data_IF_391494355402
#
_entry.id   IF_391494355402
#
_cell.length_a   1.000
_cell.length_b   1.000
_cell.length_c   1.000
_cell.angle_alpha   90.00
_cell.angle_beta   90.00
_cell.angle_gamma   90.00
#
_symmetry.space_group_name_H-M   'P 1'
#
loop_
_entity.id
_entity.type
_entity.pdbx_description
1 polymer ?
#
# COMPACT_ATOMS: atom_id res chain seq x y z
N UNK A 1 32.08 33.30 27.73
CA UNK A 1 30.99 32.67 27.57
C UNK A 1 30.49 31.93 26.95
N UNK A 2 30.60 30.80 27.28
CA UNK A 2 30.00 29.22 26.68
C UNK A 2 28.90 29.11 26.05
N UNK A 3 28.79 29.08 25.03
CA UNK A 3 27.15 28.91 24.15
C UNK A 3 26.59 27.65 24.63
N UNK A 4 25.61 27.58 25.25
CA UNK A 4 24.86 26.03 25.56
C UNK A 4 24.63 25.74 23.74
N UNK A 5 24.98 24.11 23.54
CA UNK A 5 24.49 23.21 22.87
C UNK A 5 23.24 23.10 23.12
N UNK A 6 22.14 23.57 22.83
CA UNK A 6 21.20 22.94 22.98
C UNK A 6 20.99 21.23 22.17
N UNK A 7 21.33 20.60 23.13
CA UNK A 7 21.51 19.00 22.33
C UNK A 7 19.63 19.01 22.42
N UNK A 8 19.29 19.38 21.35
CA UNK A 8 17.53 19.19 21.05
C UNK A 8 17.66 17.55 21.10
N UNK A 9 16.46 17.33 21.53
CA UNK A 9 16.11 15.93 22.23
C UNK A 9 15.21 14.98 20.94
N UNK A 10 16.08 14.95 19.86
CA UNK A 10 15.72 14.37 18.44
C UNK A 10 15.32 12.96 18.77
N UNK A 11 16.19 12.43 19.59
CA UNK A 11 16.01 10.87 20.24
C UNK A 11 14.69 9.93 20.22
N UNK A 12 13.67 10.76 20.57
CA UNK A 12 12.35 10.38 21.05
C UNK A 12 11.36 10.37 19.58
N UNK A 13 11.63 10.84 18.12
CA UNK A 13 11.00 10.74 17.04
C UNK A 13 11.74 9.51 15.80
N UNK A 14 12.85 9.39 16.63
CA UNK A 14 13.78 8.44 15.75
C UNK A 14 12.82 7.08 15.58
N UNK A 15 12.38 6.36 14.27
CA UNK A 15 12.19 5.01 14.08
C UNK A 15 13.53 3.90 14.27
N UNK A 16 13.23 3.18 14.98
CA UNK A 16 14.24 1.62 14.75
C UNK A 16 14.45 1.58 13.04
N UNK A 17 15.45 0.36 12.87
CA UNK A 17 15.59 -0.10 11.49
C UNK A 17 14.20 -0.82 11.53
N UNK A 18 13.51 -1.57 12.61
CA UNK A 18 12.39 -2.57 12.53
C UNK A 18 11.55 -2.21 11.69
N UNK A 19 10.68 -0.59 12.68
CA UNK A 19 10.05 0.11 12.26
C UNK A 19 10.02 0.79 10.91
N UNK A 20 11.59 1.22 10.82
CA UNK A 20 11.89 1.57 9.30
C UNK A 20 11.13 0.85 8.26
N UNK A 21 12.01 -0.43 8.22
CA UNK A 21 11.85 -1.63 7.37
C UNK A 21 10.86 -2.38 7.33
N UNK A 22 9.44 -2.20 8.32
CA UNK A 22 8.47 -2.57 8.39
C UNK A 22 7.37 -1.50 7.33
N UNK A 23 7.31 0.36 7.85
CA UNK A 23 6.48 0.90 7.41
C UNK A 23 7.06 1.36 5.75
N UNK A 24 8.63 0.54 5.46
CA UNK A 24 8.92 0.77 3.87
C UNK A 24 8.59 -0.55 3.82
N UNK A 25 8.16 -1.86 3.99
CA UNK A 25 7.47 -2.79 2.86
C UNK A 25 6.29 -2.40 2.90
N UNK A 26 5.48 -1.95 3.51
CA UNK A 26 4.05 -1.37 3.40
C UNK A 26 4.04 -0.26 2.36
N UNK A 27 4.98 0.75 2.39
CA UNK A 27 5.08 1.54 1.23
C UNK A 27 5.37 0.76 -0.25
N UNK A 28 6.27 -0.04 -0.29
CA UNK A 28 6.52 -0.82 -1.24
C UNK A 28 5.00 -1.14 -1.96
N UNK A 29 4.73 -2.27 -1.11
CA UNK A 29 3.51 -3.26 -1.81
C UNK A 29 2.18 -1.95 -2.18
N UNK A 30 1.99 -0.46 -1.44
CA UNK A 30 0.76 -0.12 -1.66
C UNK A 30 1.40 0.96 -3.41
N UNK A 31 2.85 1.08 -3.41
CA UNK A 31 3.37 1.67 -4.57
C UNK A 31 3.19 0.96 -5.69
N UNK A 32 3.55 -0.59 -5.57
CA UNK A 32 3.29 -1.87 -6.27
C UNK A 32 1.49 -1.72 -6.64
N UNK A 33 0.84 -1.96 -5.81
CA UNK A 33 -0.57 -1.88 -6.17
C UNK A 33 -1.46 -1.09 -6.96
N UNK A 34 -0.66 0.67 -6.63
CA UNK A 34 -1.43 1.76 -7.53
C UNK A 34 -0.89 1.46 -8.90
N UNK A 35 0.45 0.97 -9.27
CA UNK A 35 0.79 0.77 -10.91
C UNK A 35 0.53 -0.81 -11.15
N UNK A 36 0.24 -1.45 -10.75
CA UNK A 36 -0.75 -2.48 -10.94
C UNK A 36 -2.08 -2.43 -11.36
N UNK A 37 -2.67 -1.57 -10.21
CA UNK A 37 -4.20 -0.95 -10.78
C UNK A 37 -4.25 -0.40 -12.09
N UNK A 38 -3.23 0.95 -12.45
CA UNK A 38 -3.31 1.44 -13.77
C UNK A 38 -3.15 0.28 -14.68
N UNK A 39 -2.22 -0.71 -14.45
CA UNK A 39 -1.52 -1.59 -15.36
C UNK A 39 -3.21 -2.08 -15.79
N UNK A 40 -4.01 -2.47 -14.61
CA UNK A 40 -5.30 -3.55 -14.94
C UNK A 40 -6.12 -2.41 -15.72
N UNK A 41 -6.83 -0.96 -15.13
CA UNK A 41 -7.33 -0.31 -15.27
C UNK A 41 -7.70 0.30 -17.30
N UNK A 42 -6.14 0.26 -17.58
CA UNK A 42 -5.12 0.24 -19.17
C UNK A 42 -6.34 -0.28 -19.81
N UNK A 43 -5.73 -2.23 -19.64
CA UNK A 43 -5.82 -3.43 -19.98
C UNK A 43 -7.09 -4.50 -20.31
N UNK A 44 -7.91 -3.88 -19.28
CA UNK A 44 -9.28 -4.67 -19.32
C UNK A 44 -10.26 -4.38 -20.39
N UNK A 45 -10.51 -5.52 -20.39
CA UNK A 45 -11.83 -6.10 -21.37
C UNK A 45 -13.08 -6.78 -21.75
N UNK A 46 -13.79 -6.33 -22.11
CA UNK A 46 -15.31 -7.58 -21.99
C UNK A 46 -16.57 -6.53 -21.25
N UNK A 47 -17.66 -7.34 -21.25
CA UNK A 47 -18.88 -6.79 -20.78
C UNK A 47 -18.20 -6.69 -19.34
N UNK A 48 -19.30 -5.33 -19.15
CA UNK A 48 -18.89 -4.19 -17.65
C UNK A 48 -17.24 -3.58 -17.63
N UNK A 49 -16.85 -3.96 -18.60
CA UNK A 49 -15.44 -3.00 -18.39
C UNK A 49 -15.74 -1.44 -17.61
N UNK A 50 -16.74 -0.31 -18.89
CA UNK A 50 -16.47 1.05 -18.23
C UNK A 50 -16.76 0.83 -16.49
N UNK A 51 -17.65 -0.07 -15.88
CA UNK A 51 -17.92 0.22 -14.46
C UNK A 51 -16.69 -0.37 -13.58
N UNK A 52 -15.70 -1.21 -14.15
CA UNK A 52 -14.70 -2.22 -13.67
C UNK A 52 -13.57 -0.90 -13.98
N UNK A 53 -13.44 -0.32 -14.66
CA UNK A 53 -12.20 0.79 -15.48
C UNK A 53 -12.43 1.52 -14.22
N UNK A 54 -13.59 2.29 -13.73
CA UNK A 54 -13.95 3.64 -13.03
C UNK A 54 -13.85 3.02 -11.28
N UNK A 55 -13.75 2.16 -10.91
CA UNK A 55 -13.63 0.77 -9.76
C UNK A 55 -12.43 0.82 -9.54
N UNK A 56 -11.92 0.46 -10.61
CA UNK A 56 -10.09 0.56 -10.47
C UNK A 56 -9.54 1.91 -10.32
N UNK A 57 -9.86 3.01 -11.05
CA UNK A 57 -9.29 4.33 -10.67
C UNK A 57 -9.30 4.62 -8.93
N UNK A 58 -10.88 4.22 -8.10
CA UNK A 58 -11.02 4.15 -6.53
C UNK A 58 -9.83 3.54 -6.08
N UNK A 59 -9.28 2.37 -6.65
CA UNK A 59 -8.58 1.68 -5.79
C UNK A 59 -7.18 2.23 -6.22
N UNK A 60 -6.75 2.41 -7.21
CA UNK A 60 -5.45 3.46 -7.32
C UNK A 60 -5.36 4.52 -6.71
N UNK A 61 -6.33 5.61 -6.47
CA UNK A 61 -5.93 6.49 -5.13
C UNK A 61 -6.38 6.24 -4.25
N UNK A 62 -6.97 5.30 -3.39
CA UNK A 62 -6.86 5.15 -2.05
C UNK A 62 -5.06 4.29 -1.96
N UNK A 63 -4.72 3.68 -2.58
CA UNK A 63 -3.44 3.04 -2.87
C UNK A 63 -2.46 3.95 -2.85
N UNK A 64 -2.57 5.17 -3.71
CA UNK A 64 -1.51 6.55 -3.46
C UNK A 64 -1.70 7.22 -2.23
N UNK A 65 -2.94 7.23 -1.75
CA UNK A 65 -3.23 8.06 -0.59
C UNK A 65 -2.55 7.44 0.62
N UNK A 66 -2.55 5.82 0.76
CA UNK A 66 -2.08 5.84 1.46
C UNK A 66 -0.35 5.40 1.45
N UNK A 67 -0.37 5.60 0.07
CA UNK A 67 1.76 5.59 -0.22
C UNK A 67 2.34 6.54 0.46
N UNK A 68 1.54 7.71 0.22
CA UNK A 68 1.82 9.15 0.53
C UNK A 68 2.25 9.54 1.96
N UNK A 69 0.59 8.74 2.63
CA UNK A 69 0.81 8.80 4.36
C UNK A 69 1.31 7.76 4.93
N UNK A 70 1.83 6.98 4.79
CA UNK A 70 3.24 5.79 5.21
C UNK A 70 4.30 6.64 4.57
N UNK A 71 4.90 7.34 3.52
CA UNK A 71 6.27 7.82 3.52
C UNK A 71 6.23 9.29 4.22
N UNK A 72 4.86 9.78 4.35
CA UNK A 72 5.23 11.11 5.51
C UNK A 72 5.29 10.43 6.98
N UNK A 73 5.14 9.77 7.32
CA UNK A 73 4.78 9.09 8.21
C UNK A 73 6.85 8.64 8.76
N UNK A 74 7.13 7.88 7.52
CA UNK A 74 8.71 7.26 7.88
C UNK A 74 9.36 8.84 7.62
N UNK A 75 8.89 10.41 6.99
CA UNK A 75 9.65 11.00 7.35
C UNK A 75 9.67 11.71 8.45
N UNK A 76 8.18 11.54 9.17
CA UNK A 76 8.13 12.21 10.43
C UNK A 76 8.64 11.38 11.54
N UNK A 77 9.27 10.28 11.50
CA UNK A 77 10.14 9.48 12.41
C UNK A 77 11.59 9.60 11.97
N UNK A 78 12.00 10.49 11.07
CA UNK A 78 13.22 10.68 10.79
C UNK A 78 13.73 9.69 9.56
N UNK A 79 12.88 8.58 9.38
CA UNK A 79 13.78 7.67 8.33
C UNK A 79 13.02 8.37 6.75
N UNK A 80 14.22 7.66 5.58
CA UNK A 80 14.11 7.83 4.62
C UNK A 80 13.41 6.76 3.72
N UNK A 81 12.35 6.88 3.02
CA UNK A 81 11.40 6.39 2.40
C UNK A 81 12.03 6.35 0.92
N UNK A 82 12.04 4.97 0.48
CA UNK A 82 12.09 4.69 -0.65
C UNK A 82 11.27 4.18 -1.94
N UNK A 83 10.62 4.54 -2.70
CA UNK A 83 9.51 4.75 -3.41
C UNK A 83 10.02 3.96 -5.33
N UNK A 84 11.55 4.49 -5.22
CA UNK A 84 11.71 4.38 -6.68
C UNK A 84 11.48 2.94 -7.15
N UNK A 85 11.34 2.88 -8.44
CA UNK A 85 11.08 1.59 -8.99
C UNK A 85 11.70 0.42 -9.21
N UNK A 86 12.60 0.24 -8.84
CA UNK A 86 14.25 -0.17 -8.79
C UNK A 86 13.92 -1.28 -7.14
N UNK A 87 13.56 -0.19 -6.36
CA UNK A 87 12.93 -0.54 -5.02
C UNK A 87 12.27 -1.44 -4.96
N UNK A 88 11.13 -0.95 -5.72
CA UNK A 88 9.53 -1.39 -5.45
C UNK A 88 9.70 -2.78 -6.35
N UNK A 89 10.08 -2.66 -7.65
CA UNK A 89 10.26 -4.33 -7.90
C UNK A 89 10.71 -4.99 -7.78
N UNK A 90 11.91 -4.95 -7.05
CA UNK A 90 13.40 -5.96 -6.41
C UNK A 90 12.18 -6.87 -4.71
N UNK A 91 11.44 -5.30 -4.03
CA UNK A 91 11.43 -5.89 -2.45
C UNK A 91 9.77 -5.77 -2.77
N UNK A 92 8.94 -5.55 -3.48
CA UNK A 92 7.92 -6.38 -2.90
C UNK A 92 7.16 -7.73 -2.94
N UNK A 93 5.99 -7.52 -2.19
CA UNK A 93 5.68 -9.28 -2.16
C UNK A 93 4.79 -9.36 -2.44
N UNK A 94 3.87 -8.88 -3.57
CA UNK A 94 3.08 -8.38 -4.65
C UNK A 94 3.26 -9.52 -5.73
N UNK A 95 2.46 -10.73 -6.34
CA UNK A 95 2.43 -11.05 -7.30
C UNK A 95 2.73 -10.25 -8.80
N UNK A 96 2.95 -10.56 -9.37
CA UNK A 96 2.90 -9.50 -11.15
C UNK A 96 1.62 -9.85 -11.74
N UNK A 97 0.96 -8.54 -12.29
CA UNK A 97 -0.26 -8.61 -13.03
C UNK A 97 -0.17 -9.04 -14.13
N UNK A 98 -0.92 -9.65 -14.78
CA UNK A 98 -0.23 -10.40 -16.21
C UNK A 98 -0.50 -9.33 -17.35
N UNK A 99 0.29 -9.16 -18.20
CA UNK A 99 1.03 -8.59 -19.01
C UNK A 99 -0.43 -8.81 -20.53
N UNK A 100 -1.05 -7.46 -21.10
CA UNK A 100 -1.29 -7.72 -22.41
C UNK A 100 -2.97 -7.48 -21.68
N UNK A 101 -4.07 -7.44 -22.67
CA UNK A 101 -5.39 -7.52 -22.16
C UNK A 101 -6.05 -8.53 -21.70
N UNK A 102 -6.96 -7.91 -20.39
CA UNK A 102 -7.40 -9.08 -19.45
C UNK A 102 -8.88 -9.51 -19.44
N UNK A 103 -9.45 -10.39 -19.33
CA UNK A 103 -10.92 -10.10 -19.33
C UNK A 103 -11.61 -9.26 -17.82
N UNK A 104 -12.51 -9.16 -17.80
CA UNK A 104 -13.33 -8.48 -16.19
C UNK A 104 -13.17 -8.94 -15.67
N UNK A 105 -13.34 -11.01 -16.34
CA UNK A 105 -13.56 -11.58 -14.67
C UNK A 105 -12.46 -11.82 -14.13
N UNK A 106 -11.39 -12.20 -14.87
CA UNK A 106 -9.63 -12.12 -14.64
C UNK A 106 -9.16 -10.95 -14.11
N UNK A 107 -9.44 -9.89 -14.17
CA UNK A 107 -9.01 -8.57 -13.46
C UNK A 107 -9.42 -8.55 -12.26
N UNK A 108 -10.90 -9.38 -12.14
CA UNK A 108 -11.27 -8.90 -11.05
C UNK A 108 -10.20 -9.95 -9.66
N UNK A 109 -10.03 -11.20 -10.79
CA UNK A 109 -9.69 -11.83 -9.48
C UNK A 109 -8.10 -11.29 -9.10
N UNK A 110 -7.21 -11.31 -10.11
CA UNK A 110 -5.93 -10.86 -10.04
C UNK A 110 -5.43 -9.82 -9.06
N UNK A 111 -6.61 -8.75 -9.50
CA UNK A 111 -6.88 -7.29 -8.47
C UNK A 111 -6.93 -7.56 -7.12
N UNK A 112 -8.00 -8.60 -7.27
CA UNK A 112 -8.49 -8.98 -5.53
C UNK A 112 -7.42 -9.98 -5.00
N UNK A 113 -6.91 -10.41 -5.41
CA UNK A 113 -5.64 -11.06 -5.22
C UNK A 113 -4.36 -10.45 -4.92
N UNK A 114 -4.09 -9.36 -5.67
CA UNK A 114 -2.96 -8.26 -5.41
C UNK A 114 -3.74 -7.17 -3.77
N UNK A 115 -4.44 -6.50 -3.91
CA UNK A 115 -5.11 -6.13 -2.54
C UNK A 115 -5.23 -6.98 -1.59
N UNK A 116 -5.43 -8.35 -1.32
CA UNK A 116 -5.46 -9.11 0.16
C UNK A 116 -3.79 -9.68 0.02
N UNK A 117 -3.05 -9.37 -0.94
CA UNK A 117 -1.32 -9.62 -0.76
C UNK A 117 -1.11 -8.31 0.00
N UNK A 118 -1.15 -7.04 -0.59
CA UNK A 118 -0.87 -5.88 0.37
C UNK A 118 -1.89 -6.03 1.37
N UNK A 119 -2.87 -6.41 1.96
CA UNK A 119 -3.43 -6.38 3.72
C UNK A 119 -3.12 -7.25 4.50
N UNK A 120 -2.08 -8.59 3.74
CA UNK A 120 -1.12 -9.10 4.27
C UNK A 120 -0.20 -9.18 4.82
N UNK A 121 0.77 -7.94 3.89
CA UNK A 121 1.72 -7.01 4.21
C UNK A 121 1.16 -6.60 5.77
N UNK A 122 0.23 -5.75 5.40
CA UNK A 122 0.10 -4.37 6.46
C UNK A 122 0.13 -5.13 7.82
N UNK A 123 -0.79 -6.81 7.63
CA UNK A 123 -1.29 -7.31 9.06
C UNK A 123 0.14 -7.89 9.75
N UNK A 124 1.12 -8.58 8.69
CA UNK A 124 2.01 -9.29 8.84
C UNK A 124 2.89 -8.31 9.97
N UNK A 125 2.75 -6.75 9.89
CA UNK A 125 4.19 -5.94 9.80
C UNK A 125 3.30 -5.41 11.80
N UNK A 126 2.10 -5.25 11.30
CA UNK A 126 1.11 -4.86 12.08
C UNK A 126 1.49 -4.54 13.83
N UNK A 127 1.56 -5.72 14.38
CA UNK A 127 1.92 -6.22 16.05
C UNK A 127 3.27 -5.54 16.56
N UNK A 128 4.45 -5.85 15.58
CA UNK A 128 5.76 -5.24 15.93
C UNK A 128 6.01 -3.65 15.20
N UNK A 129 4.91 -2.96 14.84
CA UNK A 129 4.70 -1.53 14.54
C UNK A 129 4.11 -1.24 15.50
N UNK A 130 2.74 -1.58 16.27
CA UNK A 130 1.75 -1.14 17.74
C UNK A 130 2.91 -1.31 18.30
N UNK A 131 3.59 -2.33 19.05
CA UNK A 131 4.78 -2.63 19.88
C UNK A 131 5.49 -1.21 20.14
N UNK A 132 6.07 -0.66 18.88
CA UNK A 132 6.92 0.29 18.79
C UNK A 132 6.46 1.80 18.65
N UNK A 133 5.00 1.91 18.15
CA UNK A 133 4.69 3.24 17.38
C UNK A 133 3.39 3.04 17.42
N UNK A 134 2.15 2.94 18.26
CA UNK A 134 0.62 2.82 18.62
C UNK A 134 0.34 3.88 17.25
N UNK A 135 0.86 4.82 16.73
CA UNK A 135 0.02 6.01 16.27
C UNK A 135 0.85 5.76 14.57
N UNK A 136 1.72 4.51 14.49
CA UNK A 136 1.37 4.29 13.36
C UNK A 136 0.59 2.85 12.67
N UNK A 137 0.05 2.26 13.60
CA UNK A 137 -0.30 1.27 14.22
C UNK A 137 -2.07 1.99 13.60
N UNK A 138 -2.36 2.66 14.33
CA UNK A 138 -3.68 3.49 13.63
C UNK A 138 -4.09 3.34 11.75
N UNK A 139 -2.51 4.37 11.49
CA UNK A 139 -2.71 4.23 9.78
C UNK A 139 -2.85 3.22 9.35
N UNK A 140 -2.19 1.81 9.44
CA UNK A 140 -1.82 0.63 9.42
C UNK A 140 -3.96 -0.22 9.19
N UNK A 141 -4.19 0.13 10.43
CA UNK A 141 -6.16 -0.25 10.74
C UNK A 141 -6.68 0.30 9.37
N UNK A 142 -6.47 1.68 9.36
CA UNK A 142 -7.11 2.47 8.24
C UNK A 142 -6.37 2.40 6.71
N UNK A 143 -5.86 1.41 6.79
CA UNK A 143 -5.46 0.77 5.00
C UNK A 143 -6.14 -0.63 5.25
N UNK A 144 -6.01 -1.12 6.04
CA UNK A 144 -6.90 -2.47 5.76
C UNK A 144 -8.00 -2.40 5.42
N UNK A 145 -9.04 -1.71 6.47
CA UNK A 145 -10.04 -1.31 6.19
C UNK A 145 -10.28 -0.61 4.94
N UNK A 146 -10.19 0.30 4.41
CA UNK A 146 -10.50 0.46 2.57
C UNK A 146 -9.79 -0.08 1.73
N UNK A 147 -8.72 -1.32 1.90
CA UNK A 147 -8.34 -2.23 0.91
C UNK A 147 -9.38 -3.15 0.99
N UNK A 148 -9.76 -3.53 2.07
CA UNK A 148 -10.85 -4.52 2.50
C UNK A 148 -12.27 -4.63 1.71
N UNK A 149 -12.37 -3.19 1.96
CA UNK A 149 -13.77 -2.08 1.52
C UNK A 149 -13.47 -2.43 -0.45
N UNK A 150 -12.41 -1.99 -0.65
CA UNK A 150 -11.56 -1.90 -2.12
C UNK A 150 -12.20 -3.24 -2.94
N UNK A 151 -11.48 -4.47 -1.79
CA UNK A 151 -12.11 -5.91 -2.40
C UNK A 151 -13.05 -6.58 -2.36
N UNK A 152 -13.93 -5.93 -1.71
CA UNK A 152 -15.03 -6.25 -1.75
C UNK A 152 -16.24 -5.75 -2.91
N UNK A 153 -16.05 -4.46 -3.28
CA UNK A 153 -16.46 -3.40 -4.33
C UNK A 153 -15.94 -4.50 -5.39
N UNK A 154 -14.78 -4.88 -5.69
CA UNK A 154 -14.27 -5.26 -6.57
C UNK A 154 -14.76 -7.03 -6.84
N UNK A 155 -14.76 -7.72 -5.97
CA UNK A 155 -14.92 -9.12 -5.93
C UNK A 155 -16.51 -9.12 -5.71
N UNK A 156 -17.68 -8.51 -5.96
CA UNK A 156 -18.80 -8.47 -5.95
C UNK A 156 -19.25 -8.35 -7.57
N UNK A 157 -18.49 -8.43 -8.82
CA UNK A 157 -18.51 -8.62 -9.68
C UNK A 157 -18.48 -9.33 -10.12
N UNK A 158 -17.62 -10.38 -9.71
CA UNK A 158 -17.45 -12.23 -10.14
C UNK A 158 -18.25 -13.00 -9.11
N UNK A 159 -19.05 -12.60 -7.98
CA UNK A 159 -19.91 -13.25 -7.36
C UNK A 159 -21.12 -13.20 -7.84
N UNK A 160 -21.89 -14.21 -8.25
CA UNK A 160 -23.25 -15.06 -8.17
C UNK A 160 -23.82 -15.63 -6.99
N UNK A 161 -25.21 -15.18 -7.00
CA UNK A 161 -26.04 -15.66 -6.21
C UNK A 161 -27.42 -17.06 -6.59
#
# INVERSE_FOLDING_TARGET
MSTPSIHRSTDRTQASEQLTGHLQRVLVALVDLHVQGKQAHWNVTGRGFRDLHLQLDELVDVAREHSDTVAERLRALQAVPDGRTETVATTTDLSPYPAGLVSVGDTVDAVVERVAQTVEVVRTVHDDVDAEDPTSADILHEIIADLEKQAWMITSENTEV
#
